data_IF_899654770374
#
_entry.id   IF_899654770374
#
_cell.length_a   1.000
_cell.length_b   1.000
_cell.length_c   1.000
_cell.angle_alpha   90.00
_cell.angle_beta   90.00
_cell.angle_gamma   90.00
#
_symmetry.space_group_name_H-M   'P 1'
#
loop_
_entity.id
_entity.type
_entity.pdbx_description
1 polymer ?
#
# COMPACT_ATOMS: atom_id res chain seq x y z
N UNK A 1 -10.46 -5.90 -0.71
CA UNK A 1 -9.61 -4.89 -1.30
C UNK A 1 -10.21 -4.29 -2.35
N UNK A 2 -9.26 -4.57 -3.34
CA UNK A 2 -9.45 -4.13 -4.92
C UNK A 2 -10.41 -4.29 -5.25
N UNK A 3 -11.92 -4.87 -5.06
CA UNK A 3 -12.71 -4.97 -5.83
C UNK A 3 -13.53 -3.76 -5.20
N UNK A 4 -13.61 -3.07 -3.65
CA UNK A 4 -13.89 -2.08 -3.33
C UNK A 4 -13.16 -0.81 -3.76
N UNK A 5 -12.23 -0.73 -4.03
CA UNK A 5 -11.61 0.41 -4.71
C UNK A 5 -12.03 0.58 -6.10
N UNK A 6 -12.17 -0.47 -6.77
CA UNK A 6 -12.89 -0.03 -8.13
C UNK A 6 -14.26 0.65 -8.45
N UNK A 7 -14.81 0.12 -7.15
CA UNK A 7 -16.46 0.45 -6.85
C UNK A 7 -16.37 2.58 -6.46
N UNK A 8 -15.34 2.52 -5.92
CA UNK A 8 -14.90 3.73 -5.33
C UNK A 8 -14.53 4.45 -6.81
N UNK A 9 -13.50 4.15 -7.60
CA UNK A 9 -12.40 4.61 -8.62
C UNK A 9 -13.25 3.61 -9.75
N UNK A 10 -13.94 4.54 -10.41
CA UNK A 10 -14.85 3.65 -11.89
C UNK A 10 -13.85 3.99 -12.50
N UNK A 11 -13.44 3.34 -13.62
CA UNK A 11 -12.22 3.24 -14.66
C UNK A 11 -11.14 2.64 -14.60
N UNK A 12 -10.99 2.43 -13.01
CA UNK A 12 -9.63 1.59 -13.00
C UNK A 12 -9.89 -0.05 -12.82
N UNK A 13 -8.50 -0.52 -13.56
CA UNK A 13 -8.46 -2.32 -13.60
C UNK A 13 -7.59 -2.54 -12.60
N UNK A 14 -8.48 -3.35 -11.78
CA UNK A 14 -7.72 -4.56 -10.47
C UNK A 14 -6.94 -5.46 -11.12
N UNK A 15 -5.90 -5.61 -11.32
CA UNK A 15 -5.08 -6.89 -11.13
C UNK A 15 -4.48 -7.73 -10.02
N UNK A 16 -4.60 -8.90 -9.98
CA UNK A 16 -3.86 -9.86 -9.13
C UNK A 16 -2.24 -9.57 -9.25
N UNK A 17 -1.55 -9.08 -7.99
CA UNK A 17 -0.10 -9.24 -8.14
C UNK A 17 0.44 -10.76 -8.58
N UNK A 18 0.11 -11.57 -8.45
CA UNK A 18 0.83 -13.21 -8.10
C UNK A 18 -0.07 -13.39 -9.70
N UNK A 19 -0.18 -12.67 -10.60
CA UNK A 19 -1.22 -12.53 -12.29
C UNK A 19 -0.46 -11.70 -13.07
N UNK A 20 0.13 -11.03 -12.93
CA UNK A 20 1.22 -9.74 -13.56
C UNK A 20 2.50 -10.55 -14.98
N UNK A 21 2.66 -10.35 -15.56
CA UNK A 21 3.07 -10.63 -16.10
C UNK A 21 4.52 -10.50 -16.21
N UNK A 22 4.72 -8.94 -15.86
CA UNK A 22 6.42 -8.44 -15.70
C UNK A 22 6.18 -7.49 -15.05
N UNK A 23 7.49 -6.56 -14.47
CA UNK A 23 7.20 -5.13 -13.76
C UNK A 23 6.94 -4.15 -14.87
N UNK A 24 6.67 -4.44 -16.47
CA UNK A 24 6.53 -3.45 -17.54
C UNK A 24 5.29 -3.13 -17.60
N UNK A 25 4.05 -3.95 -17.00
CA UNK A 25 2.82 -3.79 -16.51
C UNK A 25 2.58 -2.61 -15.84
N UNK A 26 3.21 -2.29 -14.81
CA UNK A 26 3.16 -1.23 -13.36
C UNK A 26 3.49 -0.14 -14.20
N UNK A 27 5.09 -0.31 -14.93
CA UNK A 27 5.57 0.91 -15.37
C UNK A 27 4.25 1.49 -16.28
N UNK A 28 3.75 0.75 -17.37
CA UNK A 28 2.68 1.21 -18.22
C UNK A 28 1.34 1.74 -18.09
N UNK A 29 1.17 1.56 -16.95
CA UNK A 29 0.08 2.39 -16.04
C UNK A 29 0.02 3.67 -15.62
N UNK A 30 -1.02 4.57 -16.40
CA UNK A 30 -0.63 5.41 -15.62
C UNK A 30 -0.67 6.23 -14.34
N UNK A 31 -1.19 5.67 -13.64
CA UNK A 31 -1.13 5.95 -12.04
C UNK A 31 -1.76 4.34 -11.34
N UNK A 32 -0.72 4.19 -9.97
CA UNK A 32 -0.76 2.93 -9.70
C UNK A 32 -1.65 2.77 -7.95
N UNK A 33 -2.44 1.95 -7.81
CA UNK A 33 -2.85 1.48 -6.41
C UNK A 33 -2.68 0.45 -5.64
N UNK A 34 -1.14 0.22 -4.76
CA UNK A 34 -0.63 -1.10 -4.34
C UNK A 34 -1.40 -1.68 -3.16
N UNK A 35 -1.79 -2.92 -3.04
CA UNK A 35 -2.94 -3.11 -1.92
C UNK A 35 -1.46 -4.42 -2.08
N UNK A 36 -1.09 -4.50 -0.20
CA UNK A 36 -0.21 -5.15 0.21
C UNK A 36 -0.21 -5.61 1.70
N UNK A 37 -0.31 -7.03 1.77
CA UNK A 37 -0.76 -7.73 2.68
C UNK A 37 0.83 -7.47 4.10
N UNK A 38 0.43 -8.01 5.25
CA UNK A 38 1.72 -7.74 6.36
C UNK A 38 1.77 -9.53 6.63
N UNK A 39 2.41 -10.35 6.23
CA UNK A 39 2.26 -11.73 6.48
C UNK A 39 3.59 -12.24 7.25
N UNK A 40 4.65 -11.67 7.10
CA UNK A 40 6.16 -12.20 7.56
C UNK A 40 6.37 -11.40 8.87
N UNK A 41 5.44 -11.45 9.53
CA UNK A 41 6.21 -10.69 10.39
C UNK A 41 7.11 -10.37 11.51
N UNK A 42 7.67 -9.07 11.31
CA UNK A 42 8.97 -9.21 12.10
C UNK A 42 10.04 -9.65 11.26
N UNK A 43 9.80 -9.49 10.16
CA UNK A 43 11.01 -9.61 8.93
C UNK A 43 11.73 -8.62 8.19
N UNK A 44 12.56 -8.50 7.60
CA UNK A 44 13.57 -7.21 7.17
C UNK A 44 12.73 -6.83 6.29
N UNK A 45 12.98 -7.98 5.38
CA UNK A 45 12.69 -8.16 3.98
C UNK A 45 11.02 -9.23 3.14
N UNK A 46 10.69 -8.83 2.11
CA UNK A 46 9.73 -9.97 1.87
C UNK A 46 8.48 -9.91 3.13
N UNK A 47 7.92 -9.12 3.81
CA UNK A 47 7.07 -9.24 3.97
C UNK A 47 5.40 -9.83 4.13
N UNK A 48 5.02 -9.93 2.56
CA UNK A 48 3.80 -9.37 1.86
C UNK A 48 3.56 -11.29 1.64
N UNK A 49 4.38 -11.97 1.30
CA UNK A 49 4.49 -13.35 0.91
C UNK A 49 3.28 -13.52 0.07
N UNK A 50 3.85 -12.67 -1.29
CA UNK A 50 3.06 -12.37 -2.31
C UNK A 50 4.24 -12.43 -3.18
N UNK A 51 4.36 -12.00 -4.74
CA UNK A 51 4.97 -11.58 -5.87
C UNK A 51 5.05 -9.89 -5.38
N UNK A 52 4.76 -9.19 -4.99
CA UNK A 52 5.44 -8.20 -4.32
C UNK A 52 6.67 -7.92 -3.73
N UNK A 53 7.13 -9.29 -3.10
CA UNK A 53 8.24 -9.41 -2.58
C UNK A 53 9.72 -9.63 -3.42
N UNK A 54 9.28 -10.05 -4.57
CA UNK A 54 10.30 -10.24 -5.47
C UNK A 54 10.03 -9.10 -6.44
N UNK A 55 8.92 -8.47 -6.68
CA UNK A 55 8.69 -7.08 -7.76
C UNK A 55 9.40 -5.72 -7.32
N UNK A 56 9.30 -5.63 -6.07
CA UNK A 56 9.84 -4.62 -5.18
C UNK A 56 10.99 -4.37 -5.20
N UNK A 57 12.20 -5.79 -5.62
CA UNK A 57 13.67 -5.83 -5.66
C UNK A 57 13.51 -4.80 -7.36
N UNK A 58 12.83 -4.84 -8.38
CA UNK A 58 13.13 -4.71 -9.52
C UNK A 58 12.38 -2.76 -9.76
N UNK A 59 11.50 -2.48 -8.73
CA UNK A 59 10.48 -1.41 -9.08
C UNK A 59 12.11 -0.24 -8.89
N UNK A 60 13.26 -0.40 -7.92
CA UNK A 60 14.09 0.76 -8.06
C UNK A 60 15.02 1.08 -9.82
N UNK A 61 14.92 -0.23 -10.26
CA UNK A 61 15.63 -0.22 -11.78
C UNK A 61 14.88 0.36 -13.03
N UNK A 62 13.50 0.53 -12.12
CA UNK A 62 12.43 1.59 -13.44
C UNK A 62 12.03 2.90 -13.59
N UNK A 63 11.73 3.45 -14.33
CA UNK A 63 11.20 4.90 -14.32
C UNK A 63 9.69 5.01 -14.06
N UNK A 64 9.60 5.37 -12.90
CA UNK A 64 8.43 5.48 -11.95
C UNK A 64 8.39 7.34 -11.98
N UNK A 65 9.11 7.80 -12.67
CA UNK A 65 9.45 9.28 -12.37
C UNK A 65 8.26 10.41 -12.59
N UNK A 66 7.73 10.72 -11.42
CA UNK A 66 6.53 11.77 -11.22
C UNK A 66 5.33 10.82 -11.76
N UNK A 67 4.97 9.67 -11.65
CA UNK A 67 4.35 8.71 -11.56
C UNK A 67 3.62 8.62 -10.04
N UNK A 68 2.29 8.94 -10.47
CA UNK A 68 1.50 9.06 -8.82
C UNK A 68 1.40 7.53 -8.47
N UNK A 69 1.35 7.34 -7.53
CA UNK A 69 1.99 5.82 -6.60
C UNK A 69 0.91 5.98 -5.39
N UNK A 70 0.17 5.43 -4.74
CA UNK A 70 -0.74 4.81 -3.60
C UNK A 70 -0.95 3.51 -2.89
N UNK A 71 -0.37 3.09 -1.93
CA UNK A 71 -0.24 2.45 -1.35
C UNK A 71 -1.53 1.65 -0.22
N UNK A 72 -2.06 0.72 -0.05
CA UNK A 72 -3.20 0.17 1.00
C UNK A 72 -2.30 -1.10 1.73
N UNK A 73 -2.14 -0.85 2.71
CA UNK A 73 -1.48 -1.96 3.71
C UNK A 73 -2.89 -2.67 4.29
N UNK A 74 -2.50 -4.17 4.07
CA UNK A 74 -3.68 -4.95 5.37
C UNK A 74 -2.63 -5.54 5.79
N UNK A 75 -3.06 -5.63 7.28
CA UNK A 75 -2.16 -6.08 8.56
C UNK A 75 -3.49 -6.09 9.60
N UNK A 76 -2.96 -7.28 10.65
CA UNK A 76 -4.20 -7.40 11.83
C UNK A 76 -3.13 -6.72 12.97
N UNK A 77 -3.53 -5.40 13.88
CA UNK A 77 -3.43 -4.66 14.87
C UNK A 77 -3.13 -5.46 16.21
N UNK A 78 -4.33 -6.39 16.21
CA UNK A 78 -4.27 -6.98 17.60
C UNK A 78 -3.71 -8.17 17.65
N UNK A 79 -3.30 -9.31 16.80
CA UNK A 79 -2.37 -10.33 16.47
C UNK A 79 -1.09 -10.19 16.33
N UNK A 80 -0.61 -8.92 15.45
CA UNK A 80 0.70 -8.65 15.46
C UNK A 80 0.85 -6.96 15.24
N UNK A 81 0.78 -6.38 16.75
CA UNK A 81 0.87 -5.06 16.91
C UNK A 81 1.68 -4.55 16.58
N UNK A 82 2.61 -4.94 16.88
CA UNK A 82 4.53 -4.53 16.76
C UNK A 82 4.92 -4.41 15.46
N UNK A 83 3.86 -4.91 14.19
CA UNK A 83 3.88 -4.94 12.92
C UNK A 83 2.75 -4.68 11.94
N UNK A 84 2.17 -4.06 12.26
CA UNK A 84 1.10 -3.12 12.08
C UNK A 84 1.25 -2.59 10.73
N UNK A 85 0.66 -3.39 9.55
CA UNK A 85 0.57 -2.93 7.67
C UNK A 85 2.55 -2.55 7.52
N UNK A 86 3.14 -3.44 8.03
CA UNK A 86 4.70 -3.42 7.80
C UNK A 86 5.03 -3.20 6.46
N UNK A 87 4.49 -3.90 5.69
CA UNK A 87 4.64 -4.38 3.76
C UNK A 87 4.77 -3.06 3.55
N UNK A 88 3.61 -2.59 3.49
CA UNK A 88 4.01 -0.91 2.68
C UNK A 88 5.14 -0.53 3.10
N UNK A 89 5.92 0.04 3.64
CA UNK A 89 7.06 0.62 3.59
C UNK A 89 8.10 -0.44 2.54
N UNK A 90 8.35 -1.36 2.54
CA UNK A 90 9.19 -1.77 1.33
C UNK A 90 8.63 -1.39 -0.39
N UNK A 91 7.54 -1.40 -0.50
CA UNK A 91 6.78 -0.31 -1.48
C UNK A 91 7.19 0.77 -1.87
N UNK A 92 6.63 1.36 -0.57
CA UNK A 92 7.26 3.16 -0.67
C UNK A 92 8.92 3.37 -0.49
N UNK A 93 9.41 2.81 0.09
CA UNK A 93 10.68 3.04 -0.27
C UNK A 93 11.24 2.65 -1.91
N UNK A 94 10.48 1.90 -2.20
CA UNK A 94 11.22 1.69 -3.49
C UNK A 94 10.86 2.49 -5.03
N UNK A 95 9.69 2.44 -4.52
CA UNK A 95 8.75 3.92 -5.59
C UNK A 95 9.11 5.10 -5.22
N UNK A 96 9.62 5.57 -4.19
CA UNK A 96 10.38 6.68 -3.85
C UNK A 96 11.79 6.86 -4.22
N UNK A 97 12.00 5.23 -4.25
CA UNK A 97 13.80 5.56 -5.19
C UNK A 97 13.48 5.41 -6.67
N UNK A 98 12.73 4.52 -7.36
CA UNK A 98 12.63 4.91 -8.58
C UNK A 98 11.97 6.67 -9.22
N UNK A 99 11.75 7.28 -8.25
CA UNK A 99 11.33 8.76 -8.84
C UNK A 99 9.83 9.11 -8.35
N UNK A 100 9.11 8.01 -8.38
CA UNK A 100 7.30 8.17 -8.20
C UNK A 100 7.24 8.94 -7.19
N UNK A 101 5.93 9.84 -7.39
CA UNK A 101 5.36 10.75 -6.65
C UNK A 101 3.86 9.79 -5.63
N UNK A 102 4.75 9.41 -4.52
CA UNK A 102 3.96 8.98 -3.81
C UNK A 102 3.09 9.68 -3.03
N UNK A 103 1.55 8.92 -2.81
CA UNK A 103 0.57 10.08 -2.44
C UNK A 103 -0.68 8.70 -1.28
N UNK A 104 -1.37 9.66 -0.55
CA UNK A 104 -2.01 9.41 0.63
C UNK A 104 -1.51 8.82 1.85
N UNK A 105 -0.97 9.36 1.97
CA UNK A 105 0.12 9.35 3.61
C UNK A 105 -1.59 9.43 4.40
N UNK A 106 -1.69 8.82 5.42
CA UNK A 106 -2.62 9.30 6.72
C UNK A 106 -1.92 9.19 7.86
N UNK A 107 -2.89 9.95 8.59
CA UNK A 107 -2.76 9.94 10.20
C UNK A 107 -2.70 8.79 10.44
N UNK A 108 -1.81 8.75 11.60
CA UNK A 108 -1.74 7.23 13.01
C UNK A 108 -2.44 7.62 13.78
N UNK A 109 -3.57 8.76 13.78
CA UNK A 109 -4.65 8.71 14.98
C UNK A 109 -5.72 7.66 14.71
N UNK A 110 -6.40 7.33 15.44
CA UNK A 110 -7.84 6.26 15.59
C UNK A 110 -7.57 4.90 14.82
N UNK A 111 -6.04 4.53 14.99
CA UNK A 111 -5.43 3.19 14.69
C UNK A 111 -4.90 2.40 16.47
N UNK A 112 -4.95 1.43 17.07
CA UNK A 112 -4.67 0.82 17.63
C UNK A 112 -3.57 -0.15 17.61
N UNK A 113 -2.05 0.34 17.84
CA UNK A 113 -1.08 -0.86 17.52
C UNK A 113 -0.11 -0.44 18.33
N UNK A 114 0.99 -1.48 18.25
CA UNK A 114 2.59 -0.95 19.49
C UNK A 114 3.25 -0.29 18.63
N UNK A 115 3.38 -0.85 17.34
CA UNK A 115 4.91 -0.64 16.32
C UNK A 115 4.25 -0.73 14.65
N UNK A 116 4.99 0.09 13.86
CA UNK A 116 4.71 -0.37 12.43
C UNK A 116 6.13 0.84 11.99
N UNK A 117 6.82 -0.54 10.68
CA UNK A 117 7.22 0.51 9.85
C UNK A 117 7.30 1.02 8.63
N UNK A 118 5.88 1.43 8.78
CA UNK A 118 4.95 1.76 7.47
C UNK A 118 4.89 3.46 8.10
N UNK A 119 5.54 3.89 9.29
CA UNK A 119 4.85 5.30 9.35
C UNK A 119 6.47 5.94 9.26
N UNK A 120 6.40 6.97 8.15
CA UNK A 120 6.98 8.02 7.78
C UNK A 120 6.84 9.02 7.57
N UNK A 121 8.02 9.76 8.64
CA UNK A 121 7.30 10.87 8.70
C UNK A 121 6.42 11.85 9.34
N UNK A 122 5.82 10.76 10.64
CA UNK A 122 5.04 10.82 11.69
C UNK A 122 3.26 10.25 10.99
N UNK A 123 3.72 9.28 10.09
CA UNK A 123 2.43 9.27 9.11
C UNK A 123 2.72 8.07 8.73
N UNK A 124 1.33 7.31 8.36
CA UNK A 124 1.13 6.15 7.79
C UNK A 124 1.74 6.24 5.92
N UNK A 125 2.70 5.71 5.38
CA UNK A 125 3.17 5.74 4.28
C UNK A 125 2.24 5.88 3.17
N UNK A 126 0.81 4.91 3.62
CA UNK A 126 -0.62 4.71 2.96
C UNK A 126 -1.31 4.47 3.62
N UNK A 127 -2.51 3.86 3.27
CA UNK A 127 -3.53 3.98 3.95
C UNK A 127 -3.27 2.37 4.91
N UNK A 128 -3.36 2.34 5.69
CA UNK A 128 -2.90 1.14 6.61
C UNK A 128 -4.77 0.67 7.52
N UNK A 129 -5.29 -0.88 6.52
CA UNK A 129 -6.42 -1.47 6.83
C UNK A 129 -6.02 -2.79 7.93
N UNK A 130 -7.15 -2.47 8.81
CA UNK A 130 -7.22 -3.89 9.80
C UNK A 130 -8.71 -4.34 9.28
N UNK A 131 -8.72 -5.56 8.63
CA UNK A 131 -10.24 -6.11 8.30
C UNK A 131 -10.65 -7.04 9.89
N UNK A 132 -9.69 -7.63 10.28
CA UNK A 132 -9.39 -8.30 11.65
C UNK A 132 -10.09 -7.92 12.94
N UNK A 133 -9.94 -7.10 13.13
CA UNK A 133 -10.29 -5.84 14.16
C UNK A 133 -11.33 -4.79 14.23
N UNK A 134 -10.99 -4.28 12.92
CA UNK A 134 -11.45 -2.47 12.59
C UNK A 134 -12.24 -2.61 11.24
N UNK A 135 -13.12 -3.78 11.12
CA UNK A 135 -13.64 -4.27 9.62
C UNK A 135 -14.55 -2.99 9.40
N UNK A 136 -15.49 -2.79 10.21
CA UNK A 136 -16.23 -1.68 10.52
C UNK A 136 -16.30 0.01 9.61
N UNK A 137 -14.52 -0.12 10.31
CA UNK A 137 -14.04 1.26 9.99
C UNK A 137 -13.20 1.57 8.39
N UNK A 138 -13.56 0.11 7.79
CA UNK A 138 -12.62 0.40 5.78
C UNK A 138 -13.35 0.91 5.31
N UNK A 139 -14.95 0.99 5.26
CA UNK A 139 -15.43 1.56 4.18
C UNK A 139 -15.82 2.78 3.94
N UNK A 140 -15.22 3.49 5.43
CA UNK A 140 -15.54 5.13 6.13
C UNK A 140 -13.91 5.13 5.47
N UNK A 141 -12.95 4.38 6.01
CA UNK A 141 -11.24 4.73 5.73
C UNK A 141 -10.99 4.75 4.40
N UNK A 142 -11.65 3.59 3.31
CA UNK A 142 -11.66 3.79 2.22
C UNK A 142 -12.22 4.57 0.83
N UNK A 143 -13.46 5.56 1.80
CA UNK A 143 -14.07 6.55 1.07
C UNK A 143 -13.07 7.99 1.35
N UNK A 144 -12.80 7.93 2.28
CA UNK A 144 -12.13 9.20 2.53
C UNK A 144 -10.58 9.49 2.21
N UNK A 145 -9.91 7.85 2.09
CA UNK A 145 -8.29 8.49 1.65
C UNK A 145 -8.50 8.39 0.00
N UNK A 146 -9.35 7.89 -0.77
CA UNK A 146 -9.52 7.92 -2.08
C UNK A 146 -9.99 9.48 -2.60
N UNK A 147 -10.64 10.19 -1.80
CA UNK A 147 -11.11 11.36 -1.85
C UNK A 147 -9.31 12.48 -1.63
N UNK A 148 -9.45 12.17 -0.67
CA UNK A 148 -7.51 12.65 -0.66
C UNK A 148 -6.26 12.16 -1.50
N UNK A 149 -6.31 10.89 -2.26
CA UNK A 149 -5.58 10.90 -3.57
C UNK A 149 -6.16 11.13 -4.84
N UNK A 150 -7.46 11.19 -4.86
CA UNK A 150 -7.71 12.27 -5.99
C UNK A 150 -7.03 13.92 -5.96
N UNK A 151 -7.27 13.98 -4.54
CA UNK A 151 -6.95 15.37 -4.48
C UNK A 151 -5.18 15.81 -4.78
N UNK A 152 -4.72 15.12 -4.29
CA UNK A 152 -2.92 14.77 -4.42
C UNK A 152 -2.61 14.28 -5.43
N UNK A 153 -3.60 13.71 -6.74
CA UNK A 153 -2.71 13.19 -7.94
C UNK A 153 -2.15 14.72 -8.73
#
# INVERSE_FOLDING_TARGET
MADRLKELLPGTEAKDVDNIDSIDELVAAESLICCVPTWNTGADEARSGTAWDDLVQEIPDKDFAGKSVAIVGLGDSSGYSDFFCDAMEELYTAFLQSGAKLIGKVSTEGYTYDDSKSIIDGKFCGLAIDEDNESELTDQRLQAWVQQINAEA
#
